data_IF_195963239253
#
_entry.id   IF_195963239253
#
_cell.length_a   1.000
_cell.length_b   1.000
_cell.length_c   1.000
_cell.angle_alpha   90.00
_cell.angle_beta   90.00
_cell.angle_gamma   90.00
#
_symmetry.space_group_name_H-M   'P 1'
#
loop_
_entity.id
_entity.type
_entity.pdbx_description
1 polymer ?
#
# COMPACT_ATOMS: atom_id res chain seq x y z
N UNK A 1 -5.50 -7.78 -20.09
CA UNK A 1 -5.17 -7.88 -19.26
C UNK A 1 -6.74 -8.21 -17.80
N UNK A 2 -7.47 -7.28 -18.03
CA UNK A 2 -8.66 -8.16 -17.46
C UNK A 2 -9.39 -9.06 -18.18
N UNK A 3 -9.66 -9.32 -19.18
CA UNK A 3 -10.04 -10.16 -20.10
C UNK A 3 -9.13 -11.66 -19.72
N UNK A 4 -7.94 -11.55 -19.53
CA UNK A 4 -7.05 -12.97 -19.15
C UNK A 4 -7.55 -13.51 -17.54
N UNK A 5 -7.42 -12.44 -16.73
CA UNK A 5 -8.02 -12.56 -15.32
C UNK A 5 -9.51 -13.26 -15.32
N UNK A 6 -10.37 -12.58 -16.37
CA UNK A 6 -11.80 -13.06 -15.90
C UNK A 6 -11.62 -14.13 -16.50
N UNK A 7 -11.20 -14.56 -17.97
CA UNK A 7 -11.01 -16.14 -18.57
C UNK A 7 -10.78 -17.09 -17.23
N UNK A 8 -9.13 -17.04 -16.53
CA UNK A 8 -8.89 -17.80 -15.50
C UNK A 8 -10.29 -17.84 -14.38
N UNK A 9 -11.16 -16.91 -14.01
CA UNK A 9 -11.71 -17.08 -13.00
C UNK A 9 -13.38 -18.36 -13.43
N UNK A 10 -13.28 -17.67 -15.14
CA UNK A 10 -14.64 -18.96 -15.17
C UNK A 10 -13.52 -20.35 -15.65
N UNK A 11 -12.58 -20.93 -15.73
CA UNK A 11 -12.06 -21.98 -16.05
C UNK A 11 -11.95 -22.64 -14.58
N UNK A 12 -11.52 -21.88 -13.41
CA UNK A 12 -11.45 -22.38 -12.26
C UNK A 12 -12.67 -23.00 -11.76
N UNK A 13 -13.70 -22.57 -12.19
CA UNK A 13 -15.37 -22.66 -11.49
C UNK A 13 -15.70 -24.08 -12.83
N UNK A 14 -14.73 -23.98 -13.83
CA UNK A 14 -15.03 -25.36 -14.72
C UNK A 14 -14.13 -26.18 -14.68
N UNK A 15 -13.14 -26.46 -14.02
CA UNK A 15 -11.95 -27.34 -13.81
C UNK A 15 -12.22 -28.23 -12.52
N UNK A 16 -12.60 -29.39 -12.41
CA UNK A 16 -12.47 -30.65 -11.22
C UNK A 16 -11.30 -31.13 -10.57
N UNK A 17 -10.27 -30.82 -11.46
CA UNK A 17 -9.20 -32.15 -11.58
C UNK A 17 -8.24 -30.57 -10.19
N UNK A 18 -7.68 -31.20 -9.22
CA UNK A 18 -6.86 -30.88 -8.27
C UNK A 18 -5.34 -29.82 -8.91
N UNK A 19 -4.96 -30.89 -9.64
CA UNK A 19 -3.69 -30.38 -10.45
C UNK A 19 -3.95 -29.35 -11.43
N UNK A 20 -5.11 -29.07 -11.97
CA UNK A 20 -4.88 -28.14 -12.73
C UNK A 20 -5.22 -26.76 -12.07
N UNK A 21 -6.34 -27.19 -10.82
CA UNK A 21 -6.62 -26.01 -10.11
C UNK A 21 -5.22 -24.85 -9.31
N UNK A 22 -4.12 -25.93 -9.34
CA UNK A 22 -3.00 -24.96 -8.54
C UNK A 22 -2.00 -24.25 -9.82
N UNK A 23 -2.21 -25.30 -10.87
CA UNK A 23 -1.44 -23.95 -12.39
C UNK A 23 -2.76 -22.69 -12.51
N UNK A 24 -3.68 -22.96 -12.41
CA UNK A 24 -4.59 -22.02 -12.45
C UNK A 24 -4.77 -20.73 -11.84
N UNK A 25 -4.52 -21.28 -10.48
CA UNK A 25 -4.10 -20.62 -9.82
C UNK A 25 -2.85 -19.90 -9.38
N UNK A 26 -1.63 -20.66 -10.13
CA UNK A 26 -0.40 -19.89 -10.16
C UNK A 26 -0.49 -18.91 -11.60
N UNK A 27 -1.24 -18.75 -12.30
CA UNK A 27 -1.53 -18.17 -13.39
C UNK A 27 -2.58 -17.15 -13.53
N UNK A 28 -3.62 -16.90 -12.68
CA UNK A 28 -4.20 -15.61 -11.85
C UNK A 28 -3.19 -15.25 -11.22
N UNK A 29 -2.31 -15.97 -10.46
CA UNK A 29 -1.59 -14.78 -9.54
C UNK A 29 -1.01 -13.83 -10.17
N UNK A 30 0.18 -14.59 -11.64
CA UNK A 30 0.76 -14.30 -12.72
C UNK A 30 0.05 -13.14 -13.39
N UNK A 31 -1.23 -13.15 -13.17
CA UNK A 31 -1.85 -12.24 -14.36
C UNK A 31 -2.30 -10.75 -12.90
N UNK A 32 -2.59 -11.65 -12.13
CA UNK A 32 -2.66 -10.28 -11.19
C UNK A 32 -1.43 -9.08 -11.02
N UNK A 33 -0.59 -9.51 -11.04
CA UNK A 33 1.12 -9.03 -10.51
C UNK A 33 1.38 -8.14 -11.80
N UNK A 34 1.15 -9.25 -13.07
CA UNK A 34 1.41 -7.94 -14.03
C UNK A 34 0.49 -7.04 -14.58
N UNK A 35 -0.62 -6.78 -13.74
CA UNK A 35 -1.76 -6.13 -14.05
C UNK A 35 -1.21 -5.01 -13.38
N UNK A 36 -0.94 -5.11 -11.98
CA UNK A 36 -0.50 -4.10 -10.65
C UNK A 36 0.94 -3.59 -11.53
N UNK A 37 1.50 -4.20 -11.81
CA UNK A 37 2.81 -3.97 -12.37
C UNK A 37 2.52 -3.05 -13.82
N UNK A 38 1.75 -3.00 -14.58
CA UNK A 38 1.64 -2.58 -15.40
C UNK A 38 0.49 -1.19 -14.84
N UNK A 39 0.34 -1.50 -14.01
CA UNK A 39 -0.56 0.12 -12.99
C UNK A 39 0.36 0.74 -12.65
N UNK A 40 1.03 0.40 -11.64
CA UNK A 40 2.53 0.95 -11.52
C UNK A 40 3.06 2.02 -12.19
N UNK A 41 3.41 1.31 -13.27
CA UNK A 41 4.36 1.33 -14.71
C UNK A 41 3.45 3.01 -15.36
N UNK A 42 1.80 2.27 -14.96
CA UNK A 42 0.86 4.17 -15.62
C UNK A 42 0.58 4.78 -15.23
N UNK A 43 0.83 4.59 -13.71
CA UNK A 43 0.91 5.67 -12.72
C UNK A 43 1.93 6.68 -12.81
N UNK A 44 3.08 6.30 -13.07
CA UNK A 44 4.58 6.73 -13.17
C UNK A 44 4.61 7.82 -14.52
N UNK A 45 3.85 6.77 -15.34
CA UNK A 45 4.12 7.41 -16.77
C UNK A 45 2.98 8.34 -16.92
N UNK A 46 2.06 8.49 -16.33
CA UNK A 46 0.75 9.58 -16.83
C UNK A 46 1.02 10.54 -15.52
N UNK A 47 1.83 11.44 -16.04
CA UNK A 47 1.39 12.70 -15.57
C UNK A 47 0.22 12.86 -15.31
N UNK A 48 -0.83 12.59 -14.59
CA UNK A 48 -2.14 13.40 -14.77
C UNK A 48 -1.73 14.37 -13.24
N UNK A 49 -2.66 15.35 -13.81
CA UNK A 49 -2.24 16.52 -12.88
C UNK A 49 -3.42 15.76 -11.27
N UNK A 50 -2.53 16.29 -10.15
CA UNK A 50 -2.95 15.42 -9.12
C UNK A 50 -4.25 16.36 -8.88
N UNK A 51 -5.64 15.79 -8.86
CA UNK A 51 -6.66 16.74 -8.14
C UNK A 51 -6.88 16.63 -6.71
N UNK A 52 -5.78 17.71 -6.51
CA UNK A 52 -5.37 18.14 -5.24
C UNK A 52 -7.06 19.01 -4.50
N UNK A 53 -7.87 18.30 -3.55
CA UNK A 53 -8.61 19.10 -2.61
C UNK A 53 -8.44 18.86 -1.34
N UNK A 54 -9.28 20.18 -0.67
CA UNK A 54 -8.75 20.09 0.80
C UNK A 54 -9.62 18.65 1.49
N UNK A 55 -9.26 17.96 2.11
CA UNK A 55 -9.21 16.64 2.92
C UNK A 55 -9.35 16.67 4.07
N UNK A 56 -10.65 16.21 5.21
CA UNK A 56 -10.03 15.68 6.81
C UNK A 56 -9.08 14.21 6.36
N UNK A 57 -8.09 13.78 6.66
CA UNK A 57 -6.97 12.54 6.20
C UNK A 57 -7.81 11.34 7.18
N UNK A 58 -8.25 12.01 8.40
CA UNK A 58 -9.02 11.09 8.91
C UNK A 58 -10.09 10.23 8.50
N UNK A 59 -11.52 11.19 7.83
CA UNK A 59 -12.35 11.13 7.35
C UNK A 59 -11.84 10.22 5.95
N UNK A 60 -10.74 10.48 5.04
CA UNK A 60 -10.15 10.02 4.51
C UNK A 60 -9.98 8.47 4.60
N UNK A 61 -9.08 8.40 5.63
CA UNK A 61 -8.55 6.46 6.13
C UNK A 61 -9.96 5.99 6.55
N UNK A 62 -11.15 6.75 7.24
CA UNK A 62 -12.11 5.62 7.70
C UNK A 62 -13.03 5.43 6.98
N UNK A 63 -13.26 5.72 5.80
CA UNK A 63 -13.90 5.53 4.18
C UNK A 63 -13.18 4.46 4.19
N UNK A 64 -12.21 4.30 3.78
CA UNK A 64 -11.00 3.67 2.81
C UNK A 64 -10.70 2.24 4.05
N UNK A 65 -10.62 2.64 5.55
CA UNK A 65 -10.28 1.59 6.68
C UNK A 65 -11.05 0.51 5.97
N UNK A 66 -12.06 -0.09 5.67
CA UNK A 66 -12.15 -1.87 5.24
C UNK A 66 -11.73 -2.01 4.79
N UNK A 67 -11.12 -1.75 3.95
CA UNK A 67 -10.40 -2.31 2.60
C UNK A 67 -8.82 -2.23 2.99
N UNK A 68 -8.45 -1.68 4.18
CA UNK A 68 -6.67 -1.50 4.72
C UNK A 68 -6.86 -2.63 5.81
N UNK A 69 -8.02 -2.97 6.26
CA UNK A 69 -8.69 -3.87 7.05
C UNK A 69 -7.69 -5.01 6.12
N UNK A 70 -9.06 -5.38 5.13
CA UNK A 70 -9.01 -6.83 4.16
C UNK A 70 -7.51 -7.04 3.72
N UNK A 71 -6.60 -5.57 3.50
CA UNK A 71 -5.09 -5.61 3.15
C UNK A 71 -4.24 -6.17 3.69
N UNK A 72 -4.82 -5.63 5.57
CA UNK A 72 -3.76 -5.94 6.38
C UNK A 72 -3.96 -7.57 7.50
N UNK A 73 -4.81 -7.44 7.48
CA UNK A 73 -5.51 -9.08 7.94
C UNK A 73 -4.52 -10.10 7.56
N UNK A 74 -5.08 -11.03 7.59
CA UNK A 74 -4.03 -12.60 7.92
C UNK A 74 -3.86 -13.23 9.00
N UNK A 75 -2.29 -13.63 9.25
CA UNK A 75 -2.22 -13.78 10.67
C UNK A 75 -1.52 -12.92 11.42
N UNK A 76 -1.86 -11.56 11.15
CA UNK A 76 -1.71 -10.24 11.61
C UNK A 76 -2.38 -9.46 12.12
N UNK A 77 -2.07 -8.60 13.43
CA UNK A 77 -3.29 -7.92 14.18
C UNK A 77 -3.00 -6.27 13.48
N UNK A 78 -4.00 -5.80 12.91
CA UNK A 78 -4.01 -4.57 12.17
C UNK A 78 -4.99 -3.36 13.06
N UNK A 79 -4.30 -2.15 13.21
CA UNK A 79 -5.08 -1.52 13.94
C UNK A 79 -5.00 -0.58 13.32
N UNK A 80 -5.48 0.72 13.63
CA UNK A 80 -5.87 2.19 13.17
C UNK A 80 -5.96 3.01 14.34
N UNK A 81 -5.14 3.92 14.91
CA UNK A 81 -5.60 4.96 15.60
C UNK A 81 -4.93 6.20 14.66
N UNK A 82 -6.17 7.34 15.18
CA UNK A 82 -6.51 8.53 14.75
C UNK A 82 -6.24 9.18 15.42
N UNK A 83 -6.02 10.69 15.27
CA UNK A 83 -5.30 11.50 16.12
C UNK A 83 -7.14 12.12 16.40
N UNK A 84 -7.42 12.92 17.45
CA UNK A 84 -9.09 13.64 17.59
C UNK A 84 -8.93 14.75 16.88
N UNK A 85 -7.73 15.19 16.31
CA UNK A 85 -8.11 16.56 15.82
C UNK A 85 -7.13 16.82 14.69
N UNK A 86 -7.21 16.84 13.14
CA UNK A 86 -5.96 17.19 12.35
C UNK A 86 -6.14 18.58 11.44
N UNK A 87 -5.63 19.58 11.40
CA UNK A 87 -5.90 20.07 9.82
C UNK A 87 -6.30 19.72 8.91
N UNK A 88 -6.84 20.28 7.97
CA UNK A 88 -7.19 19.77 6.63
C UNK A 88 -6.13 20.41 5.47
N UNK A 89 -5.89 19.16 4.73
CA UNK A 89 -4.86 18.74 3.72
C UNK A 89 -5.11 18.97 2.68
N UNK A 90 -3.79 19.55 1.84
CA UNK A 90 -4.51 19.45 0.23
C UNK A 90 -3.65 18.27 -0.51
N UNK A 91 -4.52 17.21 -0.87
CA UNK A 91 -4.22 16.13 -1.20
C UNK A 91 -4.82 15.51 -2.33
N UNK A 92 -4.38 14.39 -3.59
CA UNK A 92 -5.53 14.04 -4.35
C UNK A 92 -5.61 12.38 -3.02
N UNK A 93 -7.03 12.28 -2.73
CA UNK A 93 -7.42 11.40 -1.81
C UNK A 93 -6.70 9.94 -2.66
N UNK A 94 -7.22 9.57 -4.07
CA UNK A 94 -7.18 8.11 -4.42
C UNK A 94 -5.88 7.94 -4.69
N UNK A 95 -4.78 8.81 -4.75
CA UNK A 95 -3.06 8.83 -4.57
C UNK A 95 -3.04 8.45 -3.31
N UNK A 96 -3.40 9.03 -2.36
CA UNK A 96 -3.06 8.81 -1.08
C UNK A 96 -3.54 7.71 -0.08
N UNK A 97 -5.04 6.97 -0.90
CA UNK A 97 -5.56 5.65 -0.59
C UNK A 97 -4.27 4.61 -0.99
N UNK A 98 -4.13 5.01 -2.12
CA UNK A 98 -3.16 3.98 -3.49
C UNK A 98 -2.08 4.00 -2.30
N UNK A 99 -1.07 5.10 -1.59
CA UNK A 99 0.07 4.94 -1.22
C UNK A 99 -0.15 4.60 -0.04
N UNK A 100 -1.40 4.52 0.66
CA UNK A 100 -1.04 4.00 2.38
C UNK A 100 -1.38 2.46 2.28
N UNK A 101 -2.53 1.82 1.12
CA UNK A 101 -2.32 0.64 0.74
C UNK A 101 -1.13 -0.08 0.28
N UNK A 102 -0.13 0.38 0.11
CA UNK A 102 1.00 -0.39 -0.72
C UNK A 102 1.57 -0.54 0.74
N UNK A 103 1.68 0.89 1.66
CA UNK A 103 2.73 0.71 2.74
C UNK A 103 1.79 -0.49 4.00
N UNK A 104 0.25 -0.52 3.96
CA UNK A 104 -0.07 -1.59 5.11
C UNK A 104 0.25 -3.02 4.28
N UNK A 105 -0.01 -3.31 2.67
CA UNK A 105 0.53 -4.20 2.17
C UNK A 105 2.34 -4.90 2.14
N UNK A 106 3.52 -3.75 2.05
CA UNK A 106 4.32 -3.84 2.70
C UNK A 106 4.55 -4.28 3.59
N UNK A 107 4.09 -3.80 5.03
CA UNK A 107 4.39 -3.93 6.51
C UNK A 107 4.07 -5.42 6.45
N UNK A 108 2.48 -6.01 5.96
CA UNK A 108 2.27 -7.02 6.05
C UNK A 108 2.79 -8.11 5.66
N UNK A 109 3.66 -8.12 4.40
CA UNK A 109 4.53 -9.02 4.08
C UNK A 109 5.58 -9.27 4.25
N UNK A 110 6.07 -7.91 5.56
CA UNK A 110 7.30 -8.08 5.85
C UNK A 110 7.18 -8.51 7.66
N UNK A 111 6.37 -8.96 8.15
CA UNK A 111 5.44 -9.19 9.38
C UNK A 111 4.85 -10.77 9.22
N UNK A 112 5.53 -11.38 10.67
CA UNK A 112 5.28 -12.72 10.74
C UNK A 112 4.07 -12.97 11.46
N UNK A 113 3.91 -14.12 11.13
CA UNK A 113 2.32 -14.16 11.89
C UNK A 113 2.44 -14.24 13.59
N UNK A 114 1.63 -13.75 13.71
CA UNK A 114 1.41 -13.14 15.53
C UNK A 114 1.85 -12.01 15.88
N UNK A 115 2.69 -11.13 14.76
CA UNK A 115 2.81 -9.50 14.64
C UNK A 115 1.59 -8.78 14.81
N UNK A 116 1.89 -7.58 14.86
CA UNK A 116 0.95 -6.21 14.80
C UNK A 116 1.41 -5.44 13.78
N UNK A 117 0.34 -4.41 13.13
CA UNK A 117 0.93 -3.40 12.61
C UNK A 117 -0.15 -2.24 12.66
N UNK A 118 0.19 -1.04 13.11
CA UNK A 118 -0.34 -0.17 13.48
C UNK A 118 0.25 1.11 12.38
N UNK A 119 -1.26 1.81 12.06
CA UNK A 119 -1.28 2.56 10.81
C UNK A 119 -2.15 4.32 12.12
N UNK A 120 -1.36 5.50 12.31
CA UNK A 120 -1.86 6.25 12.91
C UNK A 120 -1.26 7.44 12.13
N UNK A 121 -2.23 8.23 12.51
CA UNK A 121 -2.16 10.14 12.57
C UNK A 121 -1.89 10.92 13.23
N UNK A 122 -1.02 11.94 13.48
CA UNK A 122 -0.54 13.25 14.16
C UNK A 122 -0.68 14.43 13.47
N UNK A 123 -0.72 15.37 13.96
CA UNK A 123 -0.24 17.05 13.83
C UNK A 123 0.88 16.96 14.31
N UNK A 124 1.74 17.40 13.12
CA UNK A 124 3.42 17.53 13.69
C UNK A 124 3.78 19.18 13.00
N UNK A 125 4.80 20.01 13.95
CA UNK A 125 5.31 21.05 13.42
C UNK A 125 6.86 20.56 13.67
N UNK A 126 7.21 21.39 12.12
CA UNK A 126 8.61 20.85 11.65
C UNK A 126 9.04 22.26 11.49
N UNK A 127 10.64 22.47 11.74
CA UNK A 127 11.10 23.37 11.85
C UNK A 127 11.53 23.18 10.02
N UNK A 128 12.21 24.24 9.63
CA UNK A 128 12.74 24.31 7.91
C UNK A 128 14.54 23.47 8.26
N UNK A 129 14.07 22.63 7.01
CA UNK A 129 14.60 21.04 6.11
C UNK A 129 15.18 20.21 7.30
N UNK A 130 14.32 20.08 8.55
CA UNK A 130 14.21 18.97 9.28
C UNK A 130 13.93 17.42 9.02
N UNK A 131 12.62 18.09 7.55
CA UNK A 131 12.54 16.71 6.95
C UNK A 131 12.62 17.32 5.25
N UNK A 132 13.57 16.76 4.94
CA UNK A 132 14.47 16.61 3.30
C UNK A 132 14.34 18.59 3.22
N UNK A 133 13.40 19.09 2.08
CA UNK A 133 13.60 20.60 1.61
C UNK A 133 12.49 21.01 2.29
N UNK A 134 11.35 20.42 3.22
CA UNK A 134 9.87 20.82 3.93
C UNK A 134 10.29 22.03 4.27
N UNK A 135 9.44 23.48 3.97
CA UNK A 135 9.33 24.64 4.84
C UNK A 135 8.98 24.25 6.65
N UNK A 136 9.52 25.07 7.47
CA UNK A 136 8.97 25.24 8.80
C UNK A 136 7.30 25.05 8.61
N UNK A 137 6.67 24.41 9.01
CA UNK A 137 4.98 24.82 9.45
C UNK A 137 4.51 23.50 10.02
N UNK A 138 3.14 23.60 10.18
CA UNK A 138 2.12 22.09 10.41
C UNK A 138 2.12 21.65 9.44
N UNK A 139 2.44 20.40 9.94
CA UNK A 139 2.14 19.09 8.62
C UNK A 139 1.03 18.59 9.64
N UNK A 140 0.44 17.16 8.90
CA UNK A 140 -0.14 15.97 8.88
C UNK A 140 0.92 15.02 8.80
N UNK A 141 1.34 14.13 9.96
CA UNK A 141 2.33 12.89 9.71
C UNK A 141 1.61 11.49 9.81
N UNK A 142 1.19 10.67 9.00
CA UNK A 142 0.82 9.03 8.65
C UNK A 142 1.83 8.57 8.87
N UNK A 143 1.89 7.45 10.25
CA UNK A 143 3.05 6.46 9.81
C UNK A 143 2.11 5.47 9.80
N UNK A 144 2.94 4.23 9.33
CA UNK A 144 2.60 2.56 9.54
C UNK A 144 3.86 2.13 10.33
N UNK A 145 3.50 1.87 11.22
CA UNK A 145 4.89 0.99 12.06
C UNK A 145 4.05 -0.17 11.72
N UNK A 146 5.29 -1.42 11.22
CA UNK A 146 5.04 -3.25 11.85
C UNK A 146 5.94 -3.79 12.77
N UNK A 147 6.18 -4.41 13.08
CA UNK A 147 6.68 -5.72 14.16
C UNK A 147 7.07 -6.18 13.01
N UNK A 148 7.60 -6.33 12.09
CA UNK A 148 8.37 -7.33 11.19
C UNK A 148 9.77 -7.42 10.88
N UNK A 149 11.00 -7.85 10.54
CA UNK A 149 12.10 -7.77 10.31
C UNK A 149 13.14 -6.71 9.95
N UNK A 150 12.02 -5.59 9.90
CA UNK A 150 12.67 -4.50 9.26
C UNK A 150 13.54 -4.34 8.46
N UNK A 151 14.64 -3.21 7.54
CA UNK A 151 15.25 -3.10 6.95
C UNK A 151 16.71 -2.50 7.21
N UNK A 152 17.70 -3.27 6.50
CA UNK A 152 19.08 -2.72 7.18
C UNK A 152 19.00 -1.48 6.63
N UNK A 153 20.04 -0.39 7.27
CA UNK A 153 20.44 1.10 6.56
C UNK A 153 20.73 1.04 4.92
N UNK A 154 21.02 0.15 4.50
CA UNK A 154 21.42 -0.43 2.59
C UNK A 154 20.17 -0.02 1.97
N UNK A 155 19.08 -0.77 2.36
CA UNK A 155 17.90 -1.56 2.00
C UNK A 155 16.88 -0.41 2.16
N UNK A 156 16.82 0.88 3.40
CA UNK A 156 15.90 1.68 3.75
C UNK A 156 16.53 2.85 3.03
N UNK A 157 17.75 3.13 2.67
CA UNK A 157 18.51 4.34 1.82
C UNK A 157 17.71 4.27 0.65
N UNK A 158 17.65 2.89 -0.14
CA UNK A 158 17.09 2.74 -1.14
C UNK A 158 15.53 2.10 -1.21
N UNK A 159 14.59 1.86 -0.31
CA UNK A 159 13.51 1.73 -0.51
C UNK A 159 12.44 2.65 -1.09
N UNK A 160 12.83 3.80 -1.49
CA UNK A 160 12.22 4.83 -2.16
C UNK A 160 12.37 5.04 -3.50
N UNK A 161 13.56 4.39 -3.93
CA UNK A 161 14.30 4.17 -5.46
C UNK A 161 13.10 3.20 -6.20
N UNK A 162 12.71 3.90 -7.36
CA UNK A 162 11.79 3.47 -8.43
C UNK A 162 11.97 1.92 -8.77
N UNK A 163 11.57 0.79 -8.41
CA UNK A 163 11.70 -0.37 -9.50
C UNK A 163 13.12 -1.13 -7.73
N UNK A 164 12.97 -0.56 -7.00
CA UNK A 164 13.75 -0.79 -5.69
C UNK A 164 12.62 -2.79 -5.07
N UNK A 165 13.24 -3.64 -4.97
CA UNK A 165 12.95 -4.55 -4.36
C UNK A 165 13.81 -5.87 -4.00
N UNK A 166 13.50 -6.14 -2.98
CA UNK A 166 14.49 -7.37 -1.89
C UNK A 166 13.55 -8.90 -1.92
N UNK A 167 12.26 -8.52 -2.46
CA UNK A 167 11.35 -9.86 -2.73
C UNK A 167 11.76 -10.28 -4.01
N UNK A 168 11.54 -11.96 -4.08
CA UNK A 168 11.65 -12.22 -5.08
C UNK A 168 11.69 -11.95 -6.25
N UNK A 169 11.80 -12.46 -7.64
CA UNK A 169 11.22 -12.00 -8.69
C UNK A 169 9.62 -12.08 -8.85
N UNK A 170 8.87 -11.17 -8.96
CA UNK A 170 7.48 -11.25 -9.19
C UNK A 170 6.68 -11.46 -8.13
N UNK A 171 6.94 -10.82 -7.01
CA UNK A 171 6.70 -10.50 -5.82
C UNK A 171 6.96 -9.28 -5.06
N UNK A 172 7.33 -8.08 -5.65
CA UNK A 172 7.86 -7.06 -5.49
C UNK A 172 6.79 -6.44 -6.70
#
# INVERSE_FOLDING_TARGET
>A
LSVVVNGLGILQRKLQVPEDARVLDAMARAADRGANLTRQLLSFARQQPLKQDNHNLNSVIQTFEPVLRRAGTGAVDFEVRLAARLPLVRIDAAQFESALLNLIVNARDATPAGGHIVATTSAVELAAGEVGALPAGLYVRVEVKDSGSGMSKDVAARAIEPFFTTKPMGQG
#
